data_IF_213252189863
#
_entry.id   IF_213252189863
#
_cell.length_a   1.000
_cell.length_b   1.000
_cell.length_c   1.000
_cell.angle_alpha   90.00
_cell.angle_beta   90.00
_cell.angle_gamma   90.00
#
_symmetry.space_group_name_H-M   'P 1'
#
loop_
_entity.id
_entity.type
_entity.pdbx_description
1 polymer ?
#
# COMPACT_ATOMS: atom_id res chain seq x y z
N UNK A 1 -16.49 -12.56 -26.97
CA UNK A 1 -15.15 -12.36 -27.22
C UNK A 1 -14.11 -12.66 -27.93
N UNK A 2 -12.98 -11.79 -28.13
CA UNK A 2 -12.46 -12.27 -29.20
C UNK A 2 -11.46 -13.09 -28.81
N UNK A 3 -10.09 -13.81 -29.36
CA UNK A 3 -8.94 -14.21 -28.87
C UNK A 3 -8.29 -13.42 -28.65
N UNK A 4 -7.78 -12.42 -28.97
CA UNK A 4 -7.03 -11.37 -28.49
C UNK A 4 -7.24 -10.88 -27.22
N UNK A 5 -8.85 -10.59 -26.78
CA UNK A 5 -9.63 -10.06 -25.63
C UNK A 5 -8.76 -10.68 -24.40
N UNK A 6 -8.98 -12.19 -25.03
CA UNK A 6 -9.12 -13.43 -23.56
C UNK A 6 -7.40 -13.63 -23.53
N UNK A 7 -6.46 -13.36 -24.80
CA UNK A 7 -5.06 -13.62 -24.48
C UNK A 7 -4.30 -12.69 -23.72
N UNK A 8 -4.84 -11.37 -23.69
CA UNK A 8 -4.33 -10.25 -23.07
C UNK A 8 -5.01 -9.94 -22.05
N UNK A 9 -6.20 -10.57 -21.43
CA UNK A 9 -7.09 -10.75 -20.06
C UNK A 9 -6.31 -11.76 -19.11
N UNK A 10 -5.41 -13.14 -19.74
CA UNK A 10 -5.09 -14.29 -18.80
C UNK A 10 -3.68 -13.24 -19.07
N UNK A 11 -3.05 -13.06 -19.69
CA UNK A 11 -1.21 -12.20 -19.47
C UNK A 11 -1.16 -11.31 -18.60
N UNK A 12 -2.36 -10.78 -18.04
CA UNK A 12 -2.48 -9.68 -16.97
C UNK A 12 -2.63 -10.44 -15.77
N UNK A 13 -3.70 -11.68 -15.53
CA UNK A 13 -3.31 -12.25 -14.46
C UNK A 13 -2.28 -12.91 -14.23
N UNK A 14 -2.08 -13.24 -15.24
CA UNK A 14 -0.60 -14.12 -14.97
C UNK A 14 0.61 -12.64 -14.66
N UNK A 15 0.81 -12.18 -14.88
CA UNK A 15 1.64 -10.98 -14.33
C UNK A 15 1.00 -10.55 -12.88
N UNK A 16 0.22 -10.48 -12.65
CA UNK A 16 -0.82 -10.16 -11.55
C UNK A 16 0.08 -11.22 -10.47
N UNK A 17 -0.52 -12.28 -11.22
CA UNK A 17 0.19 -14.00 -10.30
C UNK A 17 1.45 -13.51 -9.67
N UNK A 18 2.55 -13.83 -10.79
CA UNK A 18 3.79 -13.11 -10.49
C UNK A 18 4.09 -11.90 -9.94
N UNK A 19 3.61 -10.94 -10.03
CA UNK A 19 4.18 -9.89 -9.10
C UNK A 19 3.54 -9.81 -7.85
N UNK A 20 2.11 -10.70 -7.67
CA UNK A 20 1.39 -11.14 -6.22
C UNK A 20 2.60 -11.99 -5.50
N UNK A 21 3.37 -13.03 -5.84
CA UNK A 21 4.66 -13.92 -5.21
C UNK A 21 5.32 -13.10 -4.92
N UNK A 22 5.77 -12.17 -5.98
CA UNK A 22 7.04 -11.28 -5.63
C UNK A 22 6.94 -10.24 -5.07
N UNK A 23 6.10 -9.54 -4.66
CA UNK A 23 5.94 -8.83 -3.26
C UNK A 23 5.76 -9.10 -1.34
N UNK A 24 5.06 -10.61 -1.89
CA UNK A 24 4.30 -11.41 -0.75
C UNK A 24 6.25 -11.88 -0.02
N UNK A 25 6.77 -12.16 -1.18
CA UNK A 25 8.47 -12.61 -0.82
C UNK A 25 9.65 -11.43 -0.82
N UNK A 26 9.38 -10.49 -1.18
CA UNK A 26 9.88 -9.24 -1.60
C UNK A 26 10.38 -9.02 -0.33
N UNK A 27 11.71 -8.59 0.25
CA UNK A 27 12.84 -8.11 1.42
C UNK A 27 11.84 -6.07 1.32
N UNK A 28 10.56 -6.12 2.16
CA UNK A 28 10.64 -4.33 2.26
C UNK A 28 12.03 -3.53 2.34
N UNK A 29 13.19 -3.65 2.73
CA UNK A 29 13.96 -3.24 3.22
C UNK A 29 14.13 -3.26 4.85
N UNK A 30 14.92 -4.50 5.28
CA UNK A 30 14.67 -5.15 6.92
C UNK A 30 16.22 -4.27 6.83
N UNK A 31 16.38 -3.65 8.01
CA UNK A 31 17.33 -3.18 8.64
C UNK A 31 17.38 -4.00 10.38
N UNK A 32 19.02 -4.39 9.87
CA UNK A 32 19.53 -4.94 11.37
C UNK A 32 19.45 -3.70 12.75
N UNK A 33 19.20 -3.56 13.73
CA UNK A 33 19.59 -2.56 14.41
C UNK A 33 20.04 -3.33 15.60
N UNK A 34 21.63 -3.33 15.70
CA UNK A 34 22.35 -4.05 16.99
C UNK A 34 22.10 -3.62 18.20
N UNK A 35 21.52 -4.86 19.09
CA UNK A 35 21.21 -4.10 20.47
C UNK A 35 22.91 -4.50 20.78
N UNK A 36 23.46 -3.52 21.17
CA UNK A 36 24.04 -4.25 22.44
C UNK A 36 24.42 -3.14 23.36
N UNK A 37 24.25 -3.06 24.48
CA UNK A 37 25.36 -4.33 25.42
C UNK A 37 24.06 -4.71 26.67
N UNK A 38 24.47 -6.02 27.05
CA UNK A 38 24.08 -6.88 27.93
C UNK A 38 22.45 -6.82 28.50
N UNK A 39 22.39 -8.69 28.82
CA UNK A 39 22.01 -9.01 29.33
C UNK A 39 22.26 -8.61 31.25
N UNK A 40 21.59 -7.57 30.93
CA UNK A 40 21.22 -7.54 32.42
C UNK A 40 19.79 -7.85 33.12
N UNK A 41 19.78 -9.41 33.63
CA UNK A 41 18.61 -9.50 34.24
C UNK A 41 18.64 -8.40 35.40
N UNK A 42 17.46 -7.96 35.73
CA UNK A 42 16.76 -8.14 36.73
C UNK A 42 15.21 -8.00 36.76
N UNK A 43 14.45 -9.19 37.35
CA UNK A 43 13.62 -8.98 37.80
C UNK A 43 13.50 -7.82 38.80
N UNK A 44 12.49 -7.13 38.48
CA UNK A 44 11.46 -6.36 39.28
C UNK A 44 10.50 -5.46 38.87
N UNK A 45 9.05 -5.73 39.49
CA UNK A 45 8.15 -4.69 39.27
C UNK A 45 6.98 -4.33 38.28
N UNK A 46 5.87 -5.42 38.13
CA UNK A 46 4.81 -4.74 37.27
C UNK A 46 4.13 -3.36 37.49
N UNK A 47 4.87 -2.10 36.57
CA UNK A 47 3.93 -1.42 36.67
C UNK A 47 4.46 -0.34 35.81
N UNK A 48 5.42 -0.63 34.39
CA UNK A 48 5.58 -0.11 33.63
C UNK A 48 6.01 -0.72 31.97
N UNK A 49 5.22 -1.33 31.87
CA UNK A 49 5.13 -2.13 30.68
C UNK A 49 4.04 -1.19 29.55
N UNK A 50 3.98 -0.69 29.83
CA UNK A 50 3.36 0.90 28.19
C UNK A 50 4.34 1.55 27.53
N UNK A 51 5.14 2.11 28.34
CA UNK A 51 6.19 3.54 28.08
C UNK A 51 6.79 2.64 27.06
N UNK A 52 7.63 1.60 26.71
CA UNK A 52 8.60 0.74 26.29
C UNK A 52 8.62 0.39 24.70
N UNK A 53 7.27 0.30 24.51
CA UNK A 53 6.56 -0.14 23.39
C UNK A 53 6.73 1.01 21.88
N UNK A 54 6.82 1.99 21.99
CA UNK A 54 7.22 3.00 20.59
C UNK A 54 8.88 3.89 20.97
N UNK A 55 9.50 4.07 21.38
CA UNK A 55 10.78 4.01 20.80
C UNK A 55 11.75 3.33 19.93
N UNK A 56 11.97 4.08 18.77
CA UNK A 56 12.59 3.35 17.89
C UNK A 56 14.51 2.91 18.76
N UNK A 57 15.19 2.10 18.58
CA UNK A 57 16.16 1.78 19.34
C UNK A 57 17.14 3.27 18.12
N UNK A 58 17.57 3.91 19.74
CA UNK A 58 17.99 5.38 18.90
C UNK A 58 19.61 5.53 18.23
N UNK A 59 20.04 4.16 17.89
CA UNK A 59 21.25 3.43 17.02
C UNK A 59 20.41 3.13 15.54
N UNK A 60 19.62 3.35 15.48
CA UNK A 60 19.11 3.10 13.75
C UNK A 60 18.44 4.40 13.43
N UNK A 61 18.24 5.75 14.67
CA UNK A 61 17.47 6.85 14.25
C UNK A 61 18.56 7.76 13.51
N UNK A 62 19.33 7.82 13.54
CA UNK A 62 20.82 8.52 12.42
C UNK A 62 20.32 8.57 11.12
N UNK A 63 19.57 9.13 10.26
CA UNK A 63 20.10 9.30 9.45
C UNK A 63 18.48 8.15 7.88
N UNK A 64 18.49 7.18 8.09
CA UNK A 64 17.40 6.95 7.82
C UNK A 64 15.58 7.04 8.06
N UNK A 65 14.69 7.57 7.03
CA UNK A 65 13.58 6.71 7.46
C UNK A 65 12.43 5.16 7.74
N UNK A 66 13.34 5.16 9.04
CA UNK A 66 13.19 3.73 9.40
C UNK A 66 12.03 3.82 10.79
N UNK A 67 11.14 2.86 10.40
CA UNK A 67 10.29 2.95 11.50
C UNK A 67 10.33 1.12 11.87
N UNK A 68 9.79 0.84 12.72
CA UNK A 68 9.31 -0.18 13.68
C UNK A 68 7.86 -0.76 12.87
N UNK A 69 7.64 -1.93 12.24
CA UNK A 69 6.75 -2.51 12.26
C UNK A 69 6.48 -3.55 13.80
N UNK A 70 5.03 -3.52 14.26
CA UNK A 70 4.88 -4.66 15.30
C UNK A 70 4.40 -5.83 14.78
N UNK A 71 3.66 -5.86 13.44
CA UNK A 71 3.38 -6.75 12.68
C UNK A 71 4.59 -7.82 12.04
N UNK A 72 5.66 -7.28 11.89
CA UNK A 72 6.47 -8.22 11.14
C UNK A 72 7.67 -8.14 12.37
N UNK A 73 7.63 -7.56 13.29
CA UNK A 73 8.50 -7.45 14.54
C UNK A 73 10.40 -7.00 13.94
N UNK A 74 9.85 -6.11 12.93
CA UNK A 74 11.04 -5.52 12.27
C UNK A 74 11.20 -4.18 12.56
N UNK A 75 12.51 -3.43 11.73
CA UNK A 75 12.49 -1.86 11.46
C UNK A 75 12.89 -2.11 10.14
N UNK A 76 12.03 -1.73 9.11
CA UNK A 76 11.85 -1.38 7.92
C UNK A 76 12.50 0.23 7.48
N UNK A 77 13.15 0.13 6.71
CA UNK A 77 13.52 1.57 5.65
C UNK A 77 13.01 1.79 4.42
N UNK A 78 12.31 3.03 4.91
CA UNK A 78 11.53 4.29 4.31
C UNK A 78 9.91 3.26 4.42
N UNK A 79 9.19 3.10 5.52
CA UNK A 79 8.36 2.46 6.25
C UNK A 79 6.95 2.84 5.11
N UNK A 80 5.99 2.39 4.90
CA UNK A 80 5.09 3.07 4.71
C UNK A 80 3.86 2.33 5.30
N UNK A 81 3.74 0.60 5.28
CA UNK A 81 2.92 0.75 5.78
C UNK A 81 2.73 -1.01 5.80
N UNK A 82 2.35 -1.86 7.14
CA UNK A 82 2.40 -3.21 6.90
C UNK A 82 0.74 -3.71 6.11
N UNK A 83 1.22 -3.98 5.18
CA UNK A 83 -0.10 -4.14 4.56
C UNK A 83 -0.32 -6.23 4.77
N UNK A 84 -1.83 -6.13 5.35
CA UNK A 84 -2.24 -7.57 5.36
C UNK A 84 -2.47 -8.18 4.55
N UNK A 85 -2.96 -7.94 3.27
CA UNK A 85 -3.43 -8.25 1.95
C UNK A 85 -2.24 -8.66 1.49
N UNK A 86 -0.48 -8.48 1.18
CA UNK A 86 0.29 -9.37 1.31
C UNK A 86 0.69 -10.09 2.47
N UNK A 87 0.15 -9.78 3.78
CA UNK A 87 1.31 -10.40 4.95
C UNK A 87 2.58 -9.89 5.09
N UNK A 88 3.04 -8.91 4.25
CA UNK A 88 4.55 -8.27 4.28
C UNK A 88 4.15 -6.33 4.25
N UNK A 89 5.68 -6.05 4.54
CA UNK A 89 5.45 -4.73 4.61
C UNK A 89 5.62 -3.74 3.41
N UNK A 90 5.15 -2.86 2.79
CA UNK A 90 5.60 -1.99 2.32
C UNK A 90 6.13 -1.05 2.57
N UNK A 91 7.77 -1.19 2.13
CA UNK A 91 8.69 -0.24 2.54
C UNK A 91 9.94 0.22 1.26
N UNK A 92 10.78 0.48 1.26
CA UNK A 92 11.78 1.69 0.49
C UNK A 92 11.76 0.40 -1.01
N UNK A 93 12.05 -0.92 -0.25
CA UNK A 93 12.89 -1.86 -1.74
C UNK A 93 11.66 -2.24 -2.46
N UNK A 94 10.17 -2.31 -2.24
CA UNK A 94 9.26 -3.05 -2.41
C UNK A 94 8.24 -2.05 -3.32
N UNK A 95 8.46 -0.72 -2.88
CA UNK A 95 7.12 0.70 -2.62
C UNK A 95 7.29 0.45 -4.51
N UNK A 96 7.75 0.30 -5.38
CA UNK A 96 7.58 0.51 -6.66
C UNK A 96 6.69 -0.46 -6.86
N UNK A 97 7.09 -2.09 -6.68
CA UNK A 97 6.45 -3.31 -7.07
C UNK A 97 5.01 -3.22 -6.72
N UNK A 98 4.94 -2.54 -5.32
CA UNK A 98 2.97 -2.40 -4.73
C UNK A 98 2.52 -1.21 -5.58
N UNK A 99 3.17 0.27 -5.93
CA UNK A 99 2.78 1.12 -7.15
C UNK A 99 2.34 -0.08 -8.67
N UNK A 100 3.08 -0.56 -9.05
CA UNK A 100 2.73 -1.36 -10.36
C UNK A 100 1.33 -2.47 -10.25
N UNK A 101 1.75 -3.31 -9.07
CA UNK A 101 0.54 -4.41 -8.99
C UNK A 101 -0.79 -3.46 -8.51
N UNK A 102 -0.97 -1.84 -7.51
CA UNK A 102 -2.14 -1.49 -7.70
C UNK A 102 -2.50 -1.31 -8.94
N UNK A 103 -1.97 -0.68 -10.28
CA UNK A 103 -1.89 -0.28 -11.03
C UNK A 103 -2.78 -1.24 -12.03
N UNK A 104 -1.77 -2.12 -11.74
CA UNK A 104 -1.60 -3.62 -12.60
C UNK A 104 -4.11 -4.73 -11.90
N UNK A 105 -3.74 -4.61 -11.16
CA UNK A 105 -5.38 -4.82 -10.37
C UNK A 105 -6.29 -3.86 -11.19
N UNK A 106 -6.06 -2.66 -11.09
CA UNK A 106 -7.13 -1.65 -11.76
C UNK A 106 -7.44 -2.33 -13.16
N UNK A 107 -6.56 -2.15 -14.08
CA UNK A 107 -6.16 -2.60 -15.04
C UNK A 107 -7.28 -4.33 -15.66
N UNK A 108 -6.57 -5.12 -15.19
CA UNK A 108 -6.93 -6.55 -14.85
C UNK A 108 -8.83 -6.35 -14.46
N UNK A 109 -9.08 -5.87 -13.21
CA UNK A 109 -10.81 -5.41 -13.07
C UNK A 109 -11.23 -4.57 -14.13
N UNK A 110 -10.82 -3.44 -14.90
CA UNK A 110 -11.30 -3.17 -16.22
C UNK A 110 -11.40 -3.70 -16.72
N UNK A 111 -10.62 -4.91 -17.44
CA UNK A 111 -10.53 -5.66 -18.27
C UNK A 111 -11.56 -6.95 -18.18
N UNK A 112 -11.73 -7.36 -16.65
CA UNK A 112 -12.56 -8.08 -16.25
C UNK A 112 -14.30 -7.59 -16.36
N UNK A 113 -14.21 -6.27 -15.94
CA UNK A 113 -15.69 -6.11 -16.12
C UNK A 113 -16.16 -5.28 -17.38
N UNK A 114 -15.39 -5.18 -18.44
CA UNK A 114 -15.68 -5.15 -19.85
C UNK A 114 -15.75 -6.63 -20.52
N UNK A 115 -15.19 -7.38 -19.76
CA UNK A 115 -15.09 -9.06 -20.32
C UNK A 115 -16.66 -9.44 -20.15
N UNK A 116 -17.15 -9.44 -18.92
CA UNK A 116 -18.18 -9.52 -18.37
C UNK A 116 -19.26 -8.84 -18.95
N UNK A 117 -19.24 -7.96 -18.72
CA UNK A 117 -20.40 -6.91 -19.87
C UNK A 117 -20.38 -7.41 -21.31
N UNK A 118 -19.60 -7.17 -21.74
CA UNK A 118 -19.69 -8.33 -22.92
C UNK A 118 -20.80 -9.80 -23.34
N UNK A 119 -19.62 -10.53 -22.34
CA UNK A 119 -20.73 -12.26 -22.45
C UNK A 119 -22.20 -11.40 -21.93
N UNK A 120 -22.13 -10.87 -20.52
CA UNK A 120 -23.63 -10.56 -20.40
C UNK A 120 -25.04 -9.89 -21.52
N UNK A 121 -24.18 -9.03 -22.14
CA UNK A 121 -25.14 -8.71 -22.99
C UNK A 121 -25.27 -9.86 -24.75
N UNK A 122 -24.16 -10.63 -24.38
CA UNK A 122 -24.08 -11.55 -25.82
C UNK A 122 -25.40 -13.08 -25.15
N UNK A 123 -25.39 -13.39 -23.68
CA UNK A 123 -26.30 -14.31 -22.98
C UNK A 123 -27.87 -13.51 -23.44
N UNK A 124 -27.75 -12.26 -22.64
CA UNK A 124 -29.45 -11.81 -23.09
C UNK A 124 -29.71 -12.12 -24.23
N UNK A 125 -29.18 -11.43 -25.08
CA UNK A 125 -29.83 -11.91 -26.57
C UNK A 125 -29.99 -13.26 -26.99
N UNK A 126 -29.44 -14.49 -25.96
CA UNK A 126 -29.23 -15.68 -26.77
C UNK A 126 -30.60 -15.96 -25.21
N UNK A 127 -30.52 -16.00 -24.68
CA UNK A 127 -32.00 -15.78 -23.71
C UNK A 127 -33.40 -15.59 -24.01
N UNK A 128 -33.03 -14.36 -24.84
CA UNK A 128 -34.73 -14.01 -24.91
C UNK A 128 -35.26 -14.80 -26.00
N UNK A 129 -34.32 -16.04 -26.19
CA UNK A 129 -34.86 -16.79 -26.99
C UNK A 129 -35.15 -18.22 -26.35
N UNK A 130 -34.62 -18.23 -24.67
CA UNK A 130 -34.89 -19.29 -24.08
C UNK A 130 -35.10 -18.61 -22.61
N UNK A 131 -36.10 -19.12 -21.92
CA UNK A 131 -36.90 -18.75 -20.84
C UNK A 131 -35.65 -18.80 -19.73
N UNK A 132 -34.96 -17.66 -18.81
CA UNK A 132 -33.88 -18.32 -17.90
C UNK A 132 -34.62 -18.03 -16.03
N UNK A 133 -33.80 -18.63 -15.57
CA UNK A 133 -33.81 -18.66 -13.99
C UNK A 133 -33.90 -17.18 -13.27
N UNK A 134 -34.52 -16.50 -12.62
CA UNK A 134 -33.61 -15.05 -12.32
C UNK A 134 -32.87 -14.90 -10.84
N UNK A 135 -32.32 -16.35 -10.22
CA UNK A 135 -31.36 -16.54 -9.30
C UNK A 135 -29.80 -16.20 -10.18
N UNK A 136 -29.56 -16.73 -11.37
CA UNK A 136 -28.62 -16.28 -12.28
C UNK A 136 -28.52 -15.06 -12.61
N UNK A 137 -29.21 -14.06 -13.03
CA UNK A 137 -29.19 -13.09 -12.96
C UNK A 137 -28.91 -11.82 -11.89
N UNK A 138 -29.38 -12.20 -10.80
CA UNK A 138 -29.64 -11.40 -9.67
C UNK A 138 -27.98 -11.67 -8.78
N UNK A 139 -27.88 -12.81 -9.17
CA UNK A 139 -25.98 -13.16 -8.70
C UNK A 139 -24.76 -12.43 -9.95
N UNK A 140 -25.33 -12.31 -11.16
CA UNK A 140 -24.40 -11.42 -12.01
C UNK A 140 -24.58 -10.08 -11.62
N UNK A 141 -25.93 -10.02 -11.66
CA UNK A 141 -25.82 -8.42 -11.49
C UNK A 141 -25.29 -7.57 -10.16
N UNK A 142 -25.75 -8.82 -9.16
CA UNK A 142 -25.05 -8.12 -7.65
C UNK A 142 -23.04 -8.58 -8.04
N UNK A 143 -22.78 -9.46 -8.61
CA UNK A 143 -21.32 -9.47 -8.55
C UNK A 143 -20.59 -8.24 -9.67
N UNK A 144 -20.85 -7.85 -10.53
CA UNK A 144 -20.93 -6.54 -11.53
C UNK A 144 -21.00 -5.30 -10.49
N UNK A 145 -21.83 -4.85 -10.03
CA UNK A 145 -22.16 -4.00 -8.80
C UNK A 145 -20.82 -3.87 -7.71
N UNK A 146 -20.80 -4.91 -7.56
CA UNK A 146 -19.48 -5.10 -6.16
C UNK A 146 -18.19 -5.19 -6.92
N UNK A 147 -17.89 -5.23 -8.01
CA UNK A 147 -16.61 -5.50 -8.75
C UNK A 147 -16.41 -3.72 -9.28
N UNK A 148 -17.48 -2.89 -9.96
CA UNK A 148 -17.46 -1.63 -10.02
C UNK A 148 -16.92 -0.59 -8.89
N UNK A 149 -17.69 -1.12 -7.34
CA UNK A 149 -17.57 -0.73 -6.50
C UNK A 149 -16.07 -0.75 -5.97
N UNK A 150 -15.68 -2.03 -6.47
CA UNK A 150 -14.04 -2.17 -5.92
C UNK A 150 -13.49 -1.67 -6.74
N UNK A 151 -13.66 -1.45 -7.92
CA UNK A 151 -12.10 -0.54 -8.53
C UNK A 151 -12.83 0.69 -8.23
N UNK A 152 -13.91 1.33 -8.08
CA UNK A 152 -13.63 2.81 -7.65
C UNK A 152 -12.96 3.35 -6.31
N UNK A 153 -13.42 2.08 -5.56
CA UNK A 153 -12.31 2.16 -3.78
C UNK A 153 -10.66 2.13 -4.33
N UNK A 154 -10.23 1.44 -5.06
CA UNK A 154 -9.00 1.01 -5.71
C UNK A 154 -8.50 2.34 -6.48
N UNK A 155 -9.00 3.10 -7.31
CA UNK A 155 -9.19 4.06 -7.90
C UNK A 155 -8.69 5.24 -6.88
N UNK A 156 -9.42 5.60 -5.55
CA UNK A 156 -9.24 6.45 -4.66
C UNK A 156 -7.82 5.87 -3.95
N UNK A 157 -7.67 4.52 -3.55
CA UNK A 157 -6.63 4.31 -2.94
C UNK A 157 -4.69 4.53 -3.85
N UNK A 158 -5.42 4.20 -5.43
CA UNK A 158 -3.99 4.54 -5.70
C UNK A 158 -3.67 6.32 -5.80
N UNK A 159 -4.91 7.20 -6.01
CA UNK A 159 -4.90 8.91 -6.21
C UNK A 159 -4.20 9.07 -4.70
N UNK A 160 -4.50 8.34 -3.48
CA UNK A 160 -3.81 8.44 -2.69
C UNK A 160 -2.54 7.92 -2.19
N UNK A 161 -2.14 7.34 -2.71
CA UNK A 161 -0.59 7.05 -3.13
C UNK A 161 0.40 7.28 -4.16
N UNK A 162 -0.66 7.88 -5.21
CA UNK A 162 -0.18 9.25 -6.05
C UNK A 162 0.53 10.34 -5.41
N UNK A 163 -0.53 10.59 -4.46
CA UNK A 163 -0.31 11.78 -3.69
C UNK A 163 0.75 11.86 -2.82
N UNK A 164 1.12 10.71 -1.93
CA UNK A 164 1.79 10.42 -1.26
C UNK A 164 3.43 10.49 -1.93
N UNK A 165 3.51 10.05 -3.19
CA UNK A 165 4.76 9.86 -4.35
C UNK A 165 4.88 11.31 -4.77
N UNK A 166 4.22 11.84 -4.74
CA UNK A 166 4.15 13.61 -5.86
C UNK A 166 4.67 14.15 -4.49
N UNK A 167 4.61 13.88 -3.24
CA UNK A 167 4.60 14.69 -1.79
C UNK A 167 6.02 14.19 -1.06
N UNK A 168 6.76 13.22 -1.87
CA UNK A 168 8.14 12.12 -1.20
C UNK A 168 7.09 12.15 -0.02
N UNK A 169 5.90 11.86 0.56
CA UNK A 169 5.43 11.21 2.19
C UNK A 169 5.05 10.14 1.75
N UNK A 170 5.23 9.17 3.22
CA UNK A 170 4.53 7.90 3.10
C UNK A 170 3.24 8.43 3.93
N UNK A 171 2.75 6.97 3.72
CA UNK A 171 1.17 6.63 4.69
C UNK A 171 1.23 6.43 5.93
N UNK A 172 1.46 5.92 6.51
CA UNK A 172 2.53 5.54 8.23
C UNK A 172 3.01 7.60 8.32
N UNK A 173 3.93 8.32 7.59
CA UNK A 173 4.76 9.78 8.46
C UNK A 173 2.95 10.86 7.99
N UNK A 174 2.17 10.18 7.21
CA UNK A 174 1.12 11.45 6.91
C UNK A 174 -0.01 11.10 8.19
N UNK A 175 -0.11 9.58 8.27
CA UNK A 175 -1.06 9.52 9.23
C UNK A 175 -0.73 10.06 10.57
N UNK A 176 0.96 9.72 11.20
CA UNK A 176 1.12 10.13 12.30
C UNK A 176 2.38 11.20 12.25
N UNK A 177 2.11 12.10 11.76
CA UNK A 177 3.10 13.63 11.40
C UNK A 177 2.75 13.95 12.98
N UNK A 178 1.89 13.93 13.83
CA UNK A 178 2.16 14.82 15.19
C UNK A 178 2.80 14.24 16.36
N UNK A 179 3.56 12.48 15.27
CA UNK A 179 4.50 12.12 16.76
C UNK A 179 6.09 12.44 16.52
N UNK A 180 5.79 13.14 14.91
CA UNK A 180 7.41 13.19 14.34
C UNK A 180 7.73 14.57 14.26
N UNK A 181 8.50 15.38 14.73
CA UNK A 181 8.87 16.60 14.79
C UNK A 181 9.55 16.86 13.81
N UNK A 182 10.08 16.53 12.93
CA UNK A 182 10.48 17.03 11.37
C UNK A 182 9.59 17.29 10.58
N UNK A 183 8.41 17.02 11.52
CA UNK A 183 6.97 17.15 10.63
C UNK A 183 6.47 18.58 11.58
N UNK A 184 7.07 18.82 12.20
CA UNK A 184 6.52 20.50 12.80
C UNK A 184 7.14 21.57 12.53
N UNK A 185 6.34 22.25 12.31
CA UNK A 185 6.43 23.99 12.04
C UNK A 185 6.78 24.77 13.48
N UNK A 186 7.40 25.18 13.70
CA UNK A 186 7.48 25.42 15.56
C UNK A 186 7.52 27.67 14.90
N UNK A 187 6.47 27.80 15.44
CA UNK A 187 6.69 29.07 15.10
C UNK A 187 7.29 30.11 16.29
N UNK A 188 8.48 30.22 16.94
CA UNK A 188 8.86 30.81 17.77
C UNK A 188 7.78 32.02 18.67
N UNK A 189 6.41 32.66 18.24
CA UNK A 189 5.51 33.60 18.28
C UNK A 189 4.57 32.84 18.75
N UNK A 190 4.39 32.33 19.99
CA UNK A 190 3.10 32.55 20.77
C UNK A 190 2.36 31.13 19.99
N UNK A 191 1.30 30.57 21.12
CA UNK A 191 0.33 29.58 20.74
C UNK A 191 0.81 28.25 20.36
N UNK A 192 0.34 27.28 21.22
CA UNK A 192 0.89 25.91 21.41
C UNK A 192 0.56 25.06 19.94
N UNK A 193 -0.28 25.88 18.74
CA UNK A 193 -0.73 25.18 17.39
C UNK A 193 0.24 24.48 16.37
N UNK A 194 0.76 23.56 16.87
CA UNK A 194 1.86 22.89 15.54
C UNK A 194 1.00 22.94 14.48
N UNK A 195 1.83 23.44 13.50
CA UNK A 195 1.18 23.53 11.86
C UNK A 195 2.35 21.77 11.21
N UNK A 196 1.85 21.54 10.04
CA UNK A 196 2.33 20.47 9.26
C UNK A 196 3.30 20.90 8.51
N UNK A 197 4.00 20.98 8.15
CA UNK A 197 5.36 20.79 6.91
C UNK A 197 6.09 19.54 6.88
N UNK A 198 6.01 19.02 5.43
CA UNK A 198 6.63 18.50 5.33
C UNK A 198 8.08 18.35 4.29
N UNK A 199 8.93 18.26 5.13
CA UNK A 199 10.60 18.37 5.19
C UNK A 199 10.90 17.60 3.56
N UNK A 200 10.58 16.53 3.16
CA UNK A 200 10.89 15.73 2.60
C UNK A 200 10.54 16.33 0.75
N UNK A 201 9.79 17.32 0.83
CA UNK A 201 9.14 17.66 -0.14
C UNK A 201 10.51 18.61 -1.41
N UNK A 202 10.81 18.32 -2.41
CA UNK A 202 11.83 19.04 -3.17
C UNK A 202 10.74 18.97 -4.13
N UNK A 203 9.78 19.55 -4.52
CA UNK A 203 8.64 19.59 -5.81
C UNK A 203 8.27 18.20 -6.26
N UNK A 204 6.89 18.07 -7.29
CA UNK A 204 6.56 17.39 -7.41
C UNK A 204 7.22 16.54 -8.65
N UNK A 205 8.28 16.83 -9.70
CA UNK A 205 8.92 16.41 -10.47
C UNK A 205 10.37 15.69 -9.69
N UNK A 206 10.50 16.26 -9.15
CA UNK A 206 11.66 15.85 -8.39
C UNK A 206 11.73 14.41 -7.67
N UNK A 207 10.56 14.64 -6.68
CA UNK A 207 10.18 13.76 -5.89
C UNK A 207 9.49 12.02 -6.63
N UNK A 208 9.26 12.42 -8.19
CA UNK A 208 9.03 11.71 -8.67
C UNK A 208 10.03 10.92 -10.09
N UNK A 209 11.19 11.43 -10.08
CA UNK A 209 12.46 11.24 -10.30
C UNK A 209 13.05 10.24 -9.15
N UNK A 210 13.28 10.82 -8.11
CA UNK A 210 13.62 10.13 -7.03
C UNK A 210 12.96 8.88 -6.87
N UNK A 211 11.77 8.89 -6.34
CA UNK A 211 10.87 7.80 -6.55
C UNK A 211 10.94 7.14 -7.92
N UNK A 212 11.40 7.21 -8.81
CA UNK A 212 11.69 5.84 -10.07
C UNK A 212 13.21 5.79 -10.47
N UNK A 213 14.20 6.35 -9.71
CA UNK A 213 15.52 6.35 -9.69
C UNK A 213 16.13 5.56 -8.07
N UNK A 214 15.58 6.03 -7.06
CA UNK A 214 15.55 4.92 -5.90
C UNK A 214 15.91 3.15 -6.32
N UNK A 215 16.94 2.77 -6.29
CA UNK A 215 16.99 1.29 -6.14
C UNK A 215 16.46 0.29 -5.31
N UNK A 216 15.05 -0.08 -5.50
CA UNK A 216 14.58 -1.43 -4.56
C UNK A 216 15.30 -2.62 -5.49
#
# INVERSE_FOLDING_TARGET
>A
MSFLTNLVFNGEVLMLIVGMCSIISSDPGLVACNSSPSDKLIESDASASELRNELPNEDCAFGGRVRYCKRCKANVQGFDHHCPAFGNCVGQNNHRLFMVLLIGFIITEASYIVCSLQFATKSEILDTTRSQNGLTGNLASSTMLFSVLQMAWQVLFLMWHIYCVCFNIRTEEWINWKKYPEFHLSNESQTGNVRFRNPYHKGVLQNLKDFLALKG
#
